data_IF_737638591610
#
_entry.id   IF_737638591610
#
_cell.length_a   1.000
_cell.length_b   1.000
_cell.length_c   1.000
_cell.angle_alpha   90.00
_cell.angle_beta   90.00
_cell.angle_gamma   90.00
#
_symmetry.space_group_name_H-M   'P 1'
#
loop_
_entity.id
_entity.type
_entity.pdbx_description
1 polymer ?
#
# COMPACT_ATOMS: atom_id res chain seq x y z
N UNK A 1 19.11 12.01 44.59
CA UNK A 1 18.37 12.65 43.97
C UNK A 1 19.07 13.05 42.59
N UNK A 2 19.04 12.62 41.94
CA UNK A 2 19.86 12.69 40.51
C UNK A 2 18.56 11.95 39.29
N UNK A 3 18.75 13.05 38.70
CA UNK A 3 17.67 12.59 37.46
C UNK A 3 18.89 12.45 36.44
N UNK A 4 18.75 11.53 35.27
CA UNK A 4 19.14 11.34 34.55
C UNK A 4 18.33 10.62 33.20
N UNK A 5 17.41 11.00 32.95
CA UNK A 5 16.88 11.42 31.53
C UNK A 5 18.12 10.98 30.21
N UNK A 6 18.58 10.33 30.27
CA UNK A 6 19.30 10.19 29.18
C UNK A 6 18.54 10.12 28.20
N UNK A 7 18.25 10.95 27.08
CA UNK A 7 17.92 11.34 25.82
C UNK A 7 18.68 9.72 25.05
N UNK A 8 18.24 8.69 24.65
CA UNK A 8 19.07 7.61 24.13
C UNK A 8 19.17 8.39 22.87
N UNK A 9 19.62 8.61 22.68
CA UNK A 9 20.26 9.45 21.18
C UNK A 9 20.72 8.40 19.95
N UNK A 10 19.91 7.63 18.95
CA UNK A 10 20.11 6.93 18.14
C UNK A 10 21.28 7.17 17.12
N UNK A 11 22.44 6.15 17.24
CA UNK A 11 23.24 7.36 16.76
C UNK A 11 24.17 6.06 15.91
N UNK A 12 23.48 4.52 16.15
CA UNK A 12 24.13 3.76 14.90
C UNK A 12 22.99 3.02 14.17
N UNK A 13 23.36 2.32 12.71
CA UNK A 13 22.36 2.07 12.20
C UNK A 13 21.60 0.81 12.63
N UNK A 14 22.36 0.45 13.64
CA UNK A 14 22.32 -1.27 14.42
C UNK A 14 21.07 -0.53 15.54
N UNK A 15 20.82 1.01 16.00
CA UNK A 15 20.07 1.25 17.07
C UNK A 15 18.33 1.23 16.48
N UNK A 16 18.72 1.52 14.57
CA UNK A 16 17.23 1.50 14.05
C UNK A 16 17.04 0.07 14.15
N UNK A 17 18.16 -1.16 13.84
CA UNK A 17 17.46 -2.51 14.08
C UNK A 17 16.67 -2.72 15.37
N UNK A 18 16.64 -2.44 16.09
CA UNK A 18 15.88 -2.19 17.48
C UNK A 18 14.75 -2.16 17.13
N UNK A 19 14.21 -0.85 16.25
CA UNK A 19 12.88 -0.62 16.54
C UNK A 19 11.92 -1.06 15.04
N UNK A 20 13.17 -1.36 14.01
CA UNK A 20 12.51 -2.28 13.03
C UNK A 20 11.97 -3.41 13.55
N UNK A 21 12.35 -4.03 14.07
CA UNK A 21 11.92 -5.85 14.76
C UNK A 21 10.77 -5.55 15.75
N UNK A 22 10.25 -4.24 16.11
CA UNK A 22 9.48 -3.84 17.45
C UNK A 22 8.35 -4.58 17.17
N UNK A 23 8.03 -4.85 15.85
CA UNK A 23 5.79 -5.11 15.50
C UNK A 23 5.73 -5.80 14.32
N UNK A 24 6.77 -6.81 14.04
CA UNK A 24 6.35 -7.44 12.73
C UNK A 24 6.15 -8.91 12.74
N UNK A 25 6.89 -9.91 14.24
CA UNK A 25 6.68 -10.80 14.38
C UNK A 25 5.44 -11.34 15.29
N UNK A 26 4.84 -12.18 14.40
CA UNK A 26 3.44 -12.63 14.98
C UNK A 26 4.42 -13.56 16.70
N UNK A 27 3.83 -13.22 17.80
CA UNK A 27 4.28 -13.88 18.26
C UNK A 27 3.80 -15.68 18.48
N UNK A 28 5.05 -16.43 18.91
CA UNK A 28 4.43 -17.81 18.82
C UNK A 28 3.72 -18.35 19.79
N UNK A 29 2.59 -19.36 19.46
CA UNK A 29 1.76 -19.80 20.81
C UNK A 29 3.01 -20.96 21.33
N UNK A 30 2.94 -20.93 23.25
CA UNK A 30 3.82 -21.93 23.60
C UNK A 30 2.88 -23.08 23.35
N UNK A 31 3.91 -24.16 23.30
CA UNK A 31 3.51 -25.74 23.03
C UNK A 31 4.37 -26.23 24.08
N UNK A 32 3.30 -27.40 24.30
CA UNK A 32 4.14 -28.69 25.45
C UNK A 32 4.40 -29.70 24.68
N UNK A 33 5.65 -29.77 25.23
CA UNK A 33 6.49 -30.98 24.41
C UNK A 33 6.51 -32.20 25.32
N UNK A 34 6.29 -33.48 25.08
CA UNK A 34 6.48 -34.54 25.54
C UNK A 34 5.43 -35.22 26.76
N UNK A 35 5.50 -35.46 27.81
CA UNK A 35 4.71 -36.18 29.11
C UNK A 35 4.16 -35.10 30.00
N UNK A 36 3.30 -34.75 29.75
CA UNK A 36 2.38 -33.16 31.03
C UNK A 36 2.45 -34.05 32.52
N UNK A 37 4.02 -33.02 32.87
CA UNK A 37 3.92 -32.76 34.25
C UNK A 37 3.34 -32.02 34.61
N UNK A 38 2.97 -31.72 35.94
CA UNK A 38 2.68 -30.71 36.70
C UNK A 38 3.41 -28.94 36.94
N UNK A 39 4.74 -29.35 36.79
CA UNK A 39 5.38 -28.16 36.74
C UNK A 39 5.47 -27.94 35.25
N UNK A 40 5.29 -28.69 33.84
CA UNK A 40 5.38 -28.23 32.69
C UNK A 40 4.04 -28.08 32.46
N UNK A 41 2.93 -28.38 33.09
CA UNK A 41 1.31 -27.12 33.17
C UNK A 41 1.91 -25.82 33.86
N UNK A 42 2.29 -25.72 34.94
CA UNK A 42 2.66 -24.54 35.47
C UNK A 42 3.14 -23.24 34.32
N UNK A 43 4.74 -23.69 34.00
CA UNK A 43 5.12 -23.56 33.05
C UNK A 43 4.72 -23.03 31.38
N UNK A 44 3.73 -23.61 31.02
CA UNK A 44 2.85 -23.43 29.90
C UNK A 44 1.94 -22.85 30.62
N UNK A 45 1.49 -22.38 31.61
CA UNK A 45 0.11 -21.36 31.37
C UNK A 45 0.95 -19.90 32.29
N UNK A 46 1.93 -20.53 32.58
CA UNK A 46 2.88 -18.46 32.71
C UNK A 46 3.37 -18.37 31.28
N UNK A 47 3.91 -19.48 30.65
CA UNK A 47 4.31 -18.73 29.12
C UNK A 47 2.79 -18.32 27.92
N UNK A 48 1.82 -18.89 28.17
CA UNK A 48 0.60 -18.39 27.62
C UNK A 48 -0.02 -16.96 27.91
N UNK A 49 0.12 -16.80 29.27
CA UNK A 49 0.03 -15.27 29.47
C UNK A 49 0.83 -14.27 29.02
N UNK A 50 2.00 -14.66 29.40
CA UNK A 50 3.03 -13.52 28.70
C UNK A 50 2.48 -13.53 26.68
N UNK A 51 2.64 -14.94 26.46
CA UNK A 51 2.20 -14.91 24.91
C UNK A 51 0.61 -13.85 24.72
N UNK A 52 -0.26 -13.85 25.46
CA UNK A 52 -1.74 -13.15 25.55
C UNK A 52 -1.21 -11.70 25.54
N UNK A 53 -0.68 -11.34 26.25
CA UNK A 53 0.00 -10.15 26.37
C UNK A 53 0.79 -9.44 25.33
N UNK A 54 1.78 -10.09 25.11
CA UNK A 54 2.71 -9.82 23.52
C UNK A 54 1.67 -9.51 21.93
N UNK A 55 0.81 -10.77 22.24
CA UNK A 55 -0.18 -10.66 21.06
C UNK A 55 -1.26 -10.02 21.20
N UNK A 56 -1.92 -9.15 22.33
CA UNK A 56 -2.80 -8.10 22.32
C UNK A 56 -1.44 -7.17 21.64
N UNK A 57 0.00 -7.00 22.52
CA UNK A 57 0.53 -5.74 21.88
C UNK A 57 0.65 -5.59 20.77
N UNK A 58 0.93 -6.87 19.87
CA UNK A 58 1.11 -6.67 18.64
C UNK A 58 -0.16 -6.30 17.64
N UNK A 59 -1.52 -6.88 18.10
CA UNK A 59 -2.75 -6.21 17.45
C UNK A 59 -2.69 -4.79 17.82
N UNK A 60 -2.44 -4.42 18.38
CA UNK A 60 -3.11 -2.90 19.16
C UNK A 60 -1.79 -2.46 17.71
N UNK A 61 -0.37 -2.91 17.56
CA UNK A 61 0.52 -2.24 16.59
C UNK A 61 0.13 -2.23 15.21
N UNK A 62 -0.28 -3.66 14.50
CA UNK A 62 -0.70 -4.19 13.60
C UNK A 62 -2.14 -2.81 13.11
N UNK A 63 -2.76 -2.74 14.22
CA UNK A 63 -4.31 -1.75 13.89
C UNK A 63 -3.32 -0.15 13.77
N UNK A 64 -2.65 0.06 14.07
CA UNK A 64 -2.08 1.95 14.70
C UNK A 64 -1.47 1.17 12.99
N UNK A 65 -0.74 0.62 12.83
CA UNK A 65 0.02 0.98 11.12
C UNK A 65 -0.97 0.71 10.19
N UNK A 66 -1.82 0.41 10.61
CA UNK A 66 -3.01 -0.07 9.50
C UNK A 66 -3.88 1.33 9.42
N UNK A 67 -4.03 2.28 10.44
CA UNK A 67 -4.69 3.40 10.95
C UNK A 67 -3.75 5.12 10.22
N UNK A 68 -2.78 4.07 10.46
CA UNK A 68 -1.26 5.09 10.03
C UNK A 68 -1.42 5.27 8.31
N UNK A 69 -1.55 4.24 7.78
CA UNK A 69 -1.17 3.74 6.44
C UNK A 69 -2.76 4.77 5.96
N UNK A 70 -4.31 3.89 5.91
CA UNK A 70 -4.70 5.07 5.62
C UNK A 70 -5.37 6.51 5.99
N UNK A 71 -4.60 7.18 6.92
CA UNK A 71 -4.38 8.83 7.12
C UNK A 71 -3.21 8.67 5.65
N UNK A 72 -2.53 8.34 5.67
CA UNK A 72 -1.87 8.96 4.57
C UNK A 72 -2.20 8.79 3.61
N UNK A 73 -3.04 8.19 3.27
CA UNK A 73 -4.21 7.83 1.43
C UNK A 73 -4.79 8.84 1.79
N UNK A 74 -5.49 9.06 3.07
CA UNK A 74 -6.79 9.93 2.97
C UNK A 74 -6.21 11.34 2.56
N UNK A 75 -4.99 11.95 3.54
CA UNK A 75 -4.12 12.95 3.17
C UNK A 75 -3.84 13.22 2.08
N UNK A 76 -2.86 12.27 1.62
CA UNK A 76 -2.86 12.38 -0.46
C UNK A 76 -3.72 12.40 -1.07
N UNK A 77 -4.70 12.08 -1.00
CA UNK A 77 -6.52 12.17 -1.78
C UNK A 77 -6.89 13.27 -1.61
N UNK A 78 -7.06 13.67 -0.04
CA UNK A 78 -7.73 14.91 0.01
C UNK A 78 -6.69 16.46 -0.42
N UNK A 79 -5.39 16.23 -0.22
CA UNK A 79 -4.38 17.38 -0.66
C UNK A 79 -3.87 17.53 -2.15
N UNK A 80 -4.17 16.03 -2.70
CA UNK A 80 -3.17 16.07 -4.00
C UNK A 80 -4.25 15.84 -5.47
N UNK A 81 -5.04 14.71 -5.13
CA UNK A 81 -6.32 14.62 -6.15
C UNK A 81 -6.55 16.20 -6.61
N UNK A 82 -7.21 17.24 -5.77
CA UNK A 82 -7.49 18.41 -7.13
C UNK A 82 -6.69 19.00 -7.83
N UNK A 83 -5.52 18.88 -7.59
CA UNK A 83 -3.90 19.25 -8.37
C UNK A 83 -3.61 18.49 -9.53
N UNK A 84 -3.88 17.19 -9.06
CA UNK A 84 -4.18 16.16 -10.39
C UNK A 84 -4.88 16.20 -11.23
N UNK A 85 -6.27 16.42 -10.76
CA UNK A 85 -7.33 17.23 -11.98
C UNK A 85 -7.06 18.31 -12.41
N UNK A 86 -6.39 19.33 -12.06
CA UNK A 86 -5.90 20.41 -12.37
C UNK A 86 -5.01 20.27 -13.23
N UNK A 87 -4.05 19.54 -13.00
CA UNK A 87 -3.05 18.98 -14.25
C UNK A 87 -4.15 18.52 -15.10
N UNK A 88 -5.14 19.46 -16.39
CA UNK A 88 -5.61 19.21 -17.31
C UNK A 88 -4.67 18.27 -18.33
N UNK A 89 -4.97 17.04 -18.66
CA UNK A 89 -3.89 16.60 -20.04
C UNK A 89 -3.71 17.80 -20.41
N UNK A 90 -2.02 18.34 -20.42
CA UNK A 90 -1.63 19.53 -21.47
C UNK A 90 -2.40 19.24 -22.71
N UNK A 91 -2.41 20.03 -23.66
CA UNK A 91 -2.98 19.67 -25.33
C UNK A 91 -1.72 19.00 -26.01
N UNK A 92 -0.24 18.48 -25.76
CA UNK A 92 -0.06 17.58 -25.91
C UNK A 92 0.04 16.46 -25.21
N UNK A 93 -0.26 15.87 -24.29
CA UNK A 93 -0.97 14.79 -23.22
C UNK A 93 -1.86 14.47 -24.04
N UNK A 94 -2.85 15.51 -24.27
CA UNK A 94 -4.04 14.89 -25.32
C UNK A 94 -4.08 14.65 -26.80
N UNK A 95 -2.84 15.17 -27.37
CA UNK A 95 -2.98 15.00 -28.81
C UNK A 95 -1.71 13.12 -29.03
N UNK A 96 -0.91 13.44 -27.65
CA UNK A 96 -0.32 11.79 -27.32
C UNK A 96 -1.41 10.91 -27.23
N UNK A 97 -2.15 11.03 -26.74
CA UNK A 97 -3.04 10.06 -26.44
C UNK A 97 -3.86 9.65 -27.40
N UNK A 98 -4.78 10.81 -28.12
CA UNK A 98 -4.95 10.70 -29.63
C UNK A 98 -4.34 9.92 -30.57
N UNK A 99 -2.87 10.11 -30.63
CA UNK A 99 -2.06 9.48 -31.50
C UNK A 99 -2.27 7.99 -31.48
N UNK A 100 -1.89 7.62 -30.26
CA UNK A 100 -1.79 6.36 -30.33
C UNK A 100 -3.27 5.60 -30.05
N UNK A 101 -4.37 6.29 -29.44
CA UNK A 101 -5.45 5.80 -30.17
C UNK A 101 -6.03 5.91 -31.54
N UNK A 102 -5.68 6.63 -32.09
CA UNK A 102 -4.98 6.48 -33.94
C UNK A 102 -4.82 5.31 -34.18
N UNK A 103 -3.42 5.01 -34.14
CA UNK A 103 -2.62 4.08 -34.35
C UNK A 103 -2.79 2.89 -33.73
N UNK A 104 -3.72 2.28 -33.00
CA UNK A 104 -4.38 1.03 -32.44
C UNK A 104 -5.02 1.15 -33.39
N UNK A 105 -6.25 2.09 -33.75
CA UNK A 105 -7.43 1.57 -34.64
C UNK A 105 -7.02 1.07 -35.84
N UNK A 106 -6.30 1.71 -36.16
CA UNK A 106 -5.49 1.31 -38.08
C UNK A 106 -5.54 -0.25 -38.22
N UNK A 107 -4.92 -0.92 -36.90
CA UNK A 107 -5.26 -2.20 -36.76
C UNK A 107 -5.88 -3.17 -37.43
N UNK A 108 -7.02 -2.38 -37.08
CA UNK A 108 -8.60 -3.23 -37.47
C UNK A 108 -9.10 -3.89 -36.26
N UNK A 109 -10.29 -4.47 -36.58
CA UNK A 109 -11.07 -5.10 -35.10
C UNK A 109 -10.15 -6.93 -35.41
N UNK A 110 -9.55 -7.13 -34.15
CA UNK A 110 -8.93 -8.29 -33.81
C UNK A 110 -10.10 -9.40 -34.11
N UNK A 111 -10.99 -9.10 -32.30
CA UNK A 111 -11.66 -9.94 -31.47
C UNK A 111 -13.05 -8.58 -31.32
N UNK A 112 -12.92 -7.82 -31.60
CA UNK A 112 -14.26 -6.52 -31.38
C UNK A 112 -15.48 -6.60 -32.01
N UNK A 113 -16.52 -6.40 -31.88
CA UNK A 113 -17.83 -6.19 -32.30
C UNK A 113 -17.07 -4.71 -33.34
N UNK A 114 -17.45 -5.09 -34.92
CA UNK A 114 -17.51 -4.42 -35.56
C UNK A 114 -17.73 -3.14 -36.08
N UNK A 115 -18.89 -2.95 -35.41
CA UNK A 115 -19.84 -1.84 -35.34
C UNK A 115 -19.25 -0.73 -33.88
N UNK A 116 -18.18 -1.29 -32.84
CA UNK A 116 -18.14 -0.78 -32.24
C UNK A 116 -17.35 0.09 -31.99
N UNK A 117 -16.04 -0.85 -32.89
CA UNK A 117 -14.81 -0.26 -33.45
C UNK A 117 -15.02 0.82 -34.65
N UNK A 118 -15.82 0.81 -35.59
CA UNK A 118 -16.48 2.03 -36.20
C UNK A 118 -17.24 2.68 -35.81
N UNK A 119 -17.75 2.89 -34.63
CA UNK A 119 -18.38 4.26 -34.13
C UNK A 119 -16.81 4.69 -33.29
N UNK A 120 -15.97 3.87 -32.56
CA UNK A 120 -14.59 4.58 -32.15
C UNK A 120 -13.84 4.93 -32.97
N UNK A 121 -13.66 4.09 -34.16
CA UNK A 121 -12.80 5.28 -35.44
C UNK A 121 -13.36 6.17 -35.86
N UNK A 122 -14.79 6.56 -35.92
CA UNK A 122 -15.07 7.75 -36.67
C UNK A 122 -15.14 9.02 -35.18
N UNK A 123 -15.12 8.68 -34.27
CA UNK A 123 -14.77 9.54 -32.95
C UNK A 123 -13.53 9.99 -32.99
N UNK A 124 -12.44 9.01 -32.97
CA UNK A 124 -10.85 9.24 -32.94
C UNK A 124 -10.47 10.12 -33.86
N UNK A 125 -11.39 9.73 -35.51
CA UNK A 125 -10.46 10.28 -36.36
C UNK A 125 -11.04 11.76 -36.62
N UNK A 126 -12.48 12.29 -36.27
CA UNK A 126 -13.35 13.43 -36.19
C UNK A 126 -12.08 14.18 -35.33
N UNK A 127 -11.98 13.96 -33.85
CA UNK A 127 -11.42 14.36 -32.62
C UNK A 127 -9.31 14.79 -33.58
N UNK A 128 -9.19 14.21 -34.40
CA UNK A 128 -8.00 14.42 -34.22
C UNK A 128 -7.89 15.02 -36.31
N UNK A 129 -8.70 15.35 -36.62
CA UNK A 129 -8.84 16.09 -37.93
C UNK A 129 -9.56 17.72 -37.08
N UNK A 130 -9.81 17.52 -35.85
CA UNK A 130 -10.08 18.62 -35.41
C UNK A 130 -9.22 19.44 -34.82
N UNK A 131 -7.69 18.53 -34.42
CA UNK A 131 -6.70 18.87 -33.92
C UNK A 131 -5.67 18.89 -35.16
N UNK A 132 -5.85 18.62 -36.17
CA UNK A 132 -4.64 18.77 -37.39
C UNK A 132 -3.68 18.23 -37.50
N UNK A 133 -3.94 16.92 -36.31
CA UNK A 133 -3.04 15.71 -36.24
C UNK A 133 -3.30 14.25 -37.41
N UNK A 134 -2.15 14.21 -38.04
CA UNK A 134 -1.02 13.93 -38.95
C UNK A 134 -2.24 12.27 -39.51
#
# INVERSE_FOLDING_TARGET
MGDSTKSHILTKSSDWNHWLFLGTTKPEKPIIQGTVTADKKLTYNYEMSNYRADYALYEKQQKALANLATYIQDSIATNLLPYITKLAPTNEATDLELEQQYNQLKRGPSNQNIEKWLQSWEEVYTKAKQRDLP
#
